data_IF_978491063878
#
_entry.id   IF_978491063878
#
_cell.length_a   1.000
_cell.length_b   1.000
_cell.length_c   1.000
_cell.angle_alpha   90.00
_cell.angle_beta   90.00
_cell.angle_gamma   90.00
#
_symmetry.space_group_name_H-M   'P 1'
#
loop_
_entity.id
_entity.type
_entity.pdbx_description
1 polymer ?
#
# COMPACT_ATOMS: atom_id res chain seq x y z
N UNK A 1 -82.03 21.27 -18.15
CA UNK A 1 -80.95 20.64 -18.99
C UNK A 1 -79.29 20.21 -18.61
N UNK A 2 -78.91 18.55 -18.89
CA UNK A 2 -77.70 17.98 -18.56
C UNK A 2 -76.25 18.36 -17.71
N UNK A 3 -75.96 17.83 -16.88
CA UNK A 3 -75.86 16.82 -16.90
C UNK A 3 -73.87 16.65 -16.63
N UNK A 4 -72.99 15.87 -15.86
CA UNK A 4 -71.78 15.33 -16.10
C UNK A 4 -71.22 16.15 -14.58
N UNK A 5 -70.48 15.55 -13.62
CA UNK A 5 -70.08 14.18 -13.70
C UNK A 5 -69.03 14.20 -12.51
N UNK A 6 -68.76 13.18 -11.68
CA UNK A 6 -67.57 12.92 -10.75
C UNK A 6 -67.70 12.29 -9.15
N UNK A 7 -67.16 11.25 -9.76
CA UNK A 7 -67.93 10.07 -8.24
C UNK A 7 -66.02 9.76 -8.08
N UNK A 8 -66.17 9.38 -6.55
CA UNK A 8 -65.03 8.27 -5.91
C UNK A 8 -64.10 9.58 -5.04
N UNK A 9 -63.37 9.00 -3.76
CA UNK A 9 -63.38 8.21 -3.31
C UNK A 9 -63.10 8.16 -1.85
N UNK A 10 -63.79 6.78 -1.13
CA UNK A 10 -63.54 6.76 0.29
C UNK A 10 -62.80 5.28 0.50
N UNK A 11 -62.35 5.61 1.54
CA UNK A 11 -61.15 4.92 2.12
C UNK A 11 -61.36 3.31 1.98
N UNK A 12 -60.12 2.69 1.55
CA UNK A 12 -60.42 0.97 2.36
C UNK A 12 -58.22 0.87 2.62
N UNK A 13 -58.53 0.68 3.72
CA UNK A 13 -56.48 0.76 3.96
C UNK A 13 -56.12 -0.03 4.24
N UNK A 14 -55.01 -0.55 4.27
CA UNK A 14 -54.12 -1.74 4.29
C UNK A 14 -53.44 -2.69 3.16
N UNK A 15 -52.40 -2.36 3.12
CA UNK A 15 -50.90 -3.02 2.56
C UNK A 15 -50.01 -2.75 2.14
N UNK A 16 -49.65 -1.28 1.93
CA UNK A 16 -48.61 -0.76 1.10
C UNK A 16 -47.22 -0.26 2.07
N UNK A 17 -47.62 -0.25 3.10
CA UNK A 17 -46.38 0.27 4.17
C UNK A 17 -45.01 0.10 4.35
N UNK A 18 -45.22 -0.97 3.58
CA UNK A 18 -43.78 -2.00 3.83
C UNK A 18 -43.22 -2.05 2.23
N UNK A 19 -43.96 -1.69 0.96
CA UNK A 19 -42.81 -1.28 -0.22
C UNK A 19 -42.53 0.14 -0.23
N UNK A 20 -42.68 1.04 0.67
CA UNK A 20 -41.90 2.26 0.42
C UNK A 20 -40.97 2.70 0.96
N UNK A 21 -40.36 1.82 1.66
CA UNK A 21 -38.88 1.76 2.27
C UNK A 21 -38.27 1.41 1.55
N UNK A 22 -38.43 0.42 0.24
CA UNK A 22 -37.03 -0.39 -0.47
C UNK A 22 -37.22 0.64 -2.10
N UNK A 23 -38.88 1.83 -2.32
CA UNK A 23 -38.63 2.58 -2.82
C UNK A 23 -37.61 3.99 -2.79
N UNK A 24 -37.91 4.26 -1.69
CA UNK A 24 -36.69 5.02 -1.28
C UNK A 24 -35.64 5.19 -1.22
N UNK A 25 -35.23 3.96 -1.57
CA UNK A 25 -33.54 3.55 -1.40
C UNK A 25 -33.60 3.25 -3.03
N UNK A 26 -34.52 3.26 -3.90
CA UNK A 26 -34.14 2.93 -5.49
C UNK A 26 -33.88 4.20 -5.74
N UNK A 27 -34.28 5.61 -5.29
CA UNK A 27 -34.09 6.89 -6.29
C UNK A 27 -33.25 7.46 -6.02
N UNK A 28 -32.46 7.25 -4.95
CA UNK A 28 -30.71 7.77 -4.92
C UNK A 28 -29.71 7.24 -5.36
N UNK A 29 -30.18 6.57 -6.20
CA UNK A 29 -28.98 5.46 -7.26
C UNK A 29 -28.62 5.92 -8.22
N UNK A 30 -29.24 7.20 -8.78
CA UNK A 30 -29.31 7.75 -10.22
C UNK A 30 -28.82 9.47 -10.05
N UNK A 31 -28.02 9.94 -10.19
CA UNK A 31 -27.61 10.57 -10.31
C UNK A 31 -26.16 11.35 -9.28
N UNK A 32 -24.66 10.07 -9.01
CA UNK A 32 -23.62 10.27 -8.86
C UNK A 32 -22.67 9.67 -9.30
N UNK A 33 -22.37 10.38 -10.62
CA UNK A 33 -21.10 10.27 -11.17
C UNK A 33 -20.14 10.26 -9.90
N UNK A 34 -19.33 9.80 -9.41
CA UNK A 34 -17.98 9.76 -8.82
C UNK A 34 -17.40 9.85 -9.36
N UNK A 35 -16.76 11.16 -9.64
CA UNK A 35 -15.95 11.10 -10.78
C UNK A 35 -14.68 11.19 -10.68
N UNK A 36 -14.31 9.71 -11.19
CA UNK A 36 -12.77 9.55 -10.99
C UNK A 36 -11.70 10.53 -10.70
N UNK A 37 -11.48 10.49 -9.72
CA UNK A 37 -9.96 11.12 -8.84
C UNK A 37 -9.27 11.28 -9.56
N UNK A 38 -8.67 12.10 -10.22
CA UNK A 38 -7.63 12.10 -11.33
C UNK A 38 -6.13 11.63 -10.62
N UNK A 39 -5.83 9.97 -10.49
CA UNK A 39 -4.80 10.02 -9.90
C UNK A 39 -3.46 9.82 -11.22
N UNK A 40 -3.47 11.24 -11.71
CA UNK A 40 -2.61 11.07 -13.30
C UNK A 40 -1.78 12.17 -13.13
N UNK A 41 -1.30 13.18 -12.09
CA UNK A 41 -1.05 14.49 -12.01
C UNK A 41 0.55 14.69 -10.52
N UNK A 42 0.78 13.33 -10.08
CA UNK A 42 2.51 14.27 -9.81
C UNK A 42 3.42 13.64 -9.26
N UNK A 43 3.70 12.65 -10.86
CA UNK A 43 4.72 12.32 -10.52
C UNK A 43 5.91 13.18 -11.50
N UNK A 44 6.23 13.98 -10.54
CA UNK A 44 7.02 14.91 -10.98
C UNK A 44 8.50 14.73 -10.15
N UNK A 45 9.54 13.86 -11.06
CA UNK A 45 11.03 13.70 -11.04
C UNK A 45 11.59 12.73 -10.20
N UNK A 46 12.35 12.25 -10.52
CA UNK A 46 13.28 10.65 -10.41
C UNK A 46 13.83 9.50 -10.83
N UNK A 47 12.88 9.17 -12.31
CA UNK A 47 13.62 8.03 -12.64
C UNK A 47 14.71 8.19 -13.80
N UNK A 48 15.85 7.85 -13.18
CA UNK A 48 17.06 8.16 -14.29
C UNK A 48 17.38 6.74 -14.17
N UNK A 49 16.60 6.12 -15.30
CA UNK A 49 17.21 5.23 -16.36
C UNK A 49 18.45 5.23 -16.60
N UNK A 50 19.27 4.05 -15.93
CA UNK A 50 20.38 3.95 -16.58
C UNK A 50 20.37 2.48 -17.84
N UNK A 51 19.90 3.08 -18.42
CA UNK A 51 19.74 2.29 -20.06
C UNK A 51 21.32 0.85 -19.57
N UNK A 52 21.06 -0.09 -19.72
CA UNK A 52 22.44 -1.01 -19.24
C UNK A 52 22.19 -1.70 -20.95
N UNK A 53 22.71 -1.33 -21.79
CA UNK A 53 22.85 -1.94 -23.37
C UNK A 53 23.80 -3.45 -22.91
N UNK A 54 23.73 -4.62 -22.87
CA UNK A 54 24.49 -5.91 -23.01
C UNK A 54 23.55 -6.84 -23.31
N UNK A 55 22.85 -7.19 -24.09
CA UNK A 55 23.97 -8.25 -25.36
C UNK A 55 23.15 -9.65 -25.71
N UNK A 56 22.40 -9.64 -26.12
CA UNK A 56 21.85 -11.20 -26.69
C UNK A 56 22.79 -11.97 -27.46
N UNK A 57 23.42 -12.85 -26.42
CA UNK A 57 23.70 -14.18 -26.42
C UNK A 57 23.28 -15.32 -26.82
N UNK A 58 23.08 -15.74 -27.95
CA UNK A 58 22.40 -16.73 -28.52
C UNK A 58 23.80 -18.18 -28.00
N UNK A 59 23.17 -19.09 -27.13
CA UNK A 59 23.73 -20.18 -27.21
C UNK A 59 23.06 -21.23 -27.22
N UNK A 60 23.22 -22.39 -28.36
CA UNK A 60 22.25 -23.24 -28.82
C UNK A 60 22.56 -24.86 -27.69
N UNK A 61 21.43 -25.19 -27.04
CA UNK A 61 21.28 -27.00 -26.90
C UNK A 61 22.33 -27.44 -25.81
N UNK A 62 21.90 -27.94 -24.89
CA UNK A 62 22.65 -29.44 -24.06
C UNK A 62 21.25 -29.76 -23.54
N UNK A 63 21.05 -31.24 -23.88
CA UNK A 63 19.94 -31.69 -23.46
C UNK A 63 20.32 -32.64 -22.25
N UNK A 64 19.90 -32.42 -21.14
CA UNK A 64 20.30 -33.10 -19.77
C UNK A 64 19.35 -34.03 -19.65
N UNK A 65 19.81 -35.26 -19.41
CA UNK A 65 18.88 -36.50 -19.00
C UNK A 65 18.13 -36.44 -17.79
N UNK A 66 17.24 -36.80 -17.64
CA UNK A 66 17.15 -37.20 -16.36
C UNK A 66 17.42 -38.27 -15.66
N UNK A 67 18.61 -37.97 -14.76
CA UNK A 67 18.78 -38.91 -14.04
C UNK A 67 17.98 -39.09 -12.53
N UNK A 68 17.61 -40.14 -12.62
CA UNK A 68 16.93 -40.89 -10.91
C UNK A 68 18.42 -40.75 -9.99
N UNK A 69 18.87 -39.97 -9.40
CA UNK A 69 19.57 -40.26 -8.44
C UNK A 69 19.22 -41.06 -7.06
N UNK A 70 19.72 -42.00 -7.43
CA UNK A 70 19.61 -43.08 -6.23
C UNK A 70 20.42 -42.43 -4.98
N UNK A 71 20.27 -42.06 -3.92
CA UNK A 71 20.85 -41.64 -2.85
C UNK A 71 21.48 -43.08 -2.52
N UNK A 72 23.26 -42.92 -2.59
CA UNK A 72 23.46 -44.40 -2.65
C UNK A 72 23.82 -44.22 -0.73
N UNK A 73 23.37 -45.23 0.12
CA UNK A 73 23.62 -45.64 1.26
C UNK A 73 25.23 -45.62 1.55
N UNK A 74 25.80 -45.39 2.30
CA UNK A 74 27.15 -45.54 3.00
C UNK A 74 27.48 -45.01 4.19
N UNK A 75 27.43 -45.40 5.00
CA UNK A 75 28.00 -45.00 6.82
C UNK A 75 27.65 -45.80 7.73
N UNK A 76 27.67 -46.77 8.14
CA UNK A 76 27.14 -47.27 9.41
C UNK A 76 28.37 -46.34 10.37
N UNK A 77 28.12 -45.28 11.47
CA UNK A 77 28.23 -45.96 13.13
C UNK A 77 27.58 -44.83 13.79
N UNK A 78 26.84 -45.64 14.93
CA UNK A 78 26.48 -44.96 16.05
C UNK A 78 25.75 -43.52 16.12
N UNK A 79 24.14 -43.42 15.75
CA UNK A 79 23.33 -43.05 17.59
C UNK A 79 23.48 -41.56 17.38
N UNK A 80 22.26 -41.01 16.96
CA UNK A 80 21.75 -40.20 16.89
C UNK A 80 20.92 -39.67 16.50
N UNK A 81 19.56 -40.12 16.48
CA UNK A 81 18.67 -39.49 15.41
C UNK A 81 18.42 -38.64 15.44
N UNK A 82 18.84 -37.39 14.55
CA UNK A 82 18.99 -36.28 13.70
C UNK A 82 17.58 -36.46 13.06
N UNK A 83 16.44 -35.83 13.60
CA UNK A 83 15.11 -35.35 12.90
C UNK A 83 15.50 -34.80 12.17
N UNK A 84 15.36 -35.11 10.98
CA UNK A 84 15.39 -33.82 9.41
C UNK A 84 14.31 -33.45 9.81
N UNK A 85 13.86 -32.18 10.63
CA UNK A 85 12.50 -31.33 10.42
C UNK A 85 12.13 -31.33 9.00
N UNK A 86 11.06 -31.64 8.55
CA UNK A 86 10.59 -31.13 7.25
C UNK A 86 9.96 -29.47 7.22
N UNK A 87 10.99 -29.03 6.74
CA UNK A 87 10.63 -27.38 6.74
C UNK A 87 9.23 -27.42 6.17
N UNK A 88 8.26 -27.54 6.49
CA UNK A 88 6.87 -26.89 5.65
C UNK A 88 6.68 -25.80 5.06
N UNK A 89 6.04 -25.98 3.95
CA UNK A 89 6.06 -24.54 3.19
C UNK A 89 4.81 -23.16 4.08
N UNK A 90 5.44 -22.12 4.42
CA UNK A 90 4.58 -21.26 5.03
C UNK A 90 2.99 -20.93 4.96
N UNK A 91 2.34 -20.68 5.72
CA UNK A 91 0.90 -20.80 6.17
C UNK A 91 0.31 -19.72 5.13
N UNK A 92 -0.94 -19.38 4.78
CA UNK A 92 -1.20 -17.84 4.82
C UNK A 92 -1.20 -16.66 5.84
N UNK A 93 -1.29 -16.92 7.06
CA UNK A 93 -1.08 -16.82 8.45
C UNK A 93 0.34 -16.09 8.38
N UNK A 94 1.42 -16.74 8.38
CA UNK A 94 2.56 -16.86 8.62
C UNK A 94 3.09 -15.95 7.44
N UNK A 95 2.66 -15.66 5.89
CA UNK A 95 2.59 -14.86 4.90
C UNK A 95 1.43 -13.51 5.44
N UNK A 96 1.08 -13.22 5.96
CA UNK A 96 0.04 -11.89 6.41
C UNK A 96 -0.62 -11.84 5.25
N UNK A 97 -1.29 -13.08 4.45
CA UNK A 97 -2.73 -12.92 3.47
C UNK A 97 -4.06 -12.15 3.50
N UNK A 98 -4.18 -12.57 4.88
CA UNK A 98 -6.06 -12.04 4.97
C UNK A 98 -5.29 -10.97 6.31
N UNK A 99 -4.67 -10.37 6.61
CA UNK A 99 -4.01 -9.68 7.57
C UNK A 99 -3.01 -9.04 7.38
N UNK A 100 -2.85 -7.80 7.05
CA UNK A 100 -1.66 -6.95 7.03
C UNK A 100 -0.55 -6.83 7.86
N UNK A 101 0.71 -7.15 8.04
CA UNK A 101 1.82 -6.49 8.24
C UNK A 101 1.90 -4.81 8.49
N UNK A 102 1.07 -4.35 9.56
CA UNK A 102 0.92 -2.53 9.68
C UNK A 102 2.25 -2.62 11.02
N UNK A 103 3.16 -1.73 9.83
CA UNK A 103 4.36 -1.06 10.88
C UNK A 103 3.73 0.63 10.83
N UNK A 104 3.83 1.52 11.72
CA UNK A 104 3.65 3.07 11.93
C UNK A 104 4.94 3.76 11.35
N UNK A 105 5.29 4.26 10.72
CA UNK A 105 6.62 4.81 10.44
C UNK A 105 7.11 6.05 11.26
N UNK A 106 6.05 6.77 10.91
CA UNK A 106 6.58 8.30 11.82
C UNK A 106 5.01 8.48 12.17
N UNK A 107 4.90 9.19 13.32
CA UNK A 107 3.56 10.12 13.62
C UNK A 107 4.40 11.54 14.57
N UNK A 108 3.37 12.34 15.05
CA UNK A 108 3.74 13.56 15.23
C UNK A 108 2.91 14.44 15.80
N UNK A 109 3.12 15.80 16.23
CA UNK A 109 1.80 16.61 16.25
C UNK A 109 2.15 18.13 14.83
N UNK A 110 1.27 18.62 14.52
CA UNK A 110 1.36 19.82 13.86
C UNK A 110 0.07 20.55 14.05
N UNK A 111 0.69 22.21 14.09
CA UNK A 111 -0.54 22.67 14.56
C UNK A 111 -1.13 22.36 16.14
N UNK A 112 -0.91 21.30 16.62
CA UNK A 112 -1.86 20.93 17.53
C UNK A 112 -2.49 19.70 17.41
N UNK A 113 -2.65 19.47 16.19
CA UNK A 113 -3.43 17.92 15.21
C UNK A 113 -2.23 17.02 15.16
N UNK A 114 -3.14 15.71 15.89
CA UNK A 114 -2.19 14.60 16.02
C UNK A 114 -2.01 13.84 14.16
N UNK A 115 -1.05 13.77 14.14
CA UNK A 115 -0.77 12.97 12.21
C UNK A 115 0.12 11.69 12.75
N UNK A 116 -0.23 10.29 11.89
CA UNK A 116 0.54 9.17 11.93
C UNK A 116 -0.01 8.83 10.58
N UNK A 117 1.15 8.18 9.97
CA UNK A 117 2.01 7.51 8.50
C UNK A 117 1.83 5.94 9.34
N UNK A 118 0.92 5.07 8.58
CA UNK A 118 1.74 3.82 8.29
C UNK A 118 1.52 3.24 7.44
N UNK A 119 1.92 2.01 7.28
CA UNK A 119 2.50 0.95 6.37
C UNK A 119 1.79 -0.43 6.60
N UNK A 120 0.95 -1.10 5.36
CA UNK A 120 0.40 -2.00 5.44
C UNK A 120 1.16 -2.93 4.51
N UNK A 121 1.69 -4.13 4.55
CA UNK A 121 2.34 -5.12 4.23
C UNK A 121 1.71 -6.35 3.82
N UNK A 122 0.73 -6.58 2.92
CA UNK A 122 0.34 -8.03 2.33
C UNK A 122 0.49 -8.89 1.97
N UNK A 123 0.64 -10.12 2.29
CA UNK A 123 1.27 -11.06 1.58
C UNK A 123 0.38 -11.49 0.37
N UNK A 124 1.36 -11.84 -0.66
CA UNK A 124 1.43 -12.69 -1.84
C UNK A 124 0.58 -14.23 -1.55
N UNK A 125 -0.98 -13.42 -2.25
CA UNK A 125 -1.58 -15.16 -2.07
C UNK A 125 -1.15 -15.83 -3.16
N UNK A 126 -0.95 -17.70 -3.18
CA UNK A 126 -0.34 -18.66 -3.58
C UNK A 126 -1.68 -18.96 -4.76
N UNK A 127 -2.65 -18.68 -4.97
CA UNK A 127 -3.93 -19.45 -5.30
C UNK A 127 -5.00 -18.40 -5.37
N UNK A 128 -5.73 -18.60 -6.03
CA UNK A 128 -7.34 -18.17 -6.23
C UNK A 128 -8.00 -18.07 -5.43
N UNK A 129 -8.23 -19.08 -4.10
CA UNK A 129 -8.35 -19.04 -3.10
C UNK A 129 -8.43 -18.16 -2.24
N UNK A 130 -7.42 -18.53 -1.74
CA UNK A 130 -6.52 -17.18 -1.06
C UNK A 130 -6.36 -15.63 -1.65
N UNK A 131 -6.27 -15.51 -2.67
CA UNK A 131 -6.47 -14.17 -3.55
C UNK A 131 -7.99 -13.75 -3.17
N UNK A 132 -8.93 -14.30 -3.41
CA UNK A 132 -10.60 -14.02 -2.97
C UNK A 132 -10.54 -13.91 -2.13
N UNK A 133 -10.16 -14.70 -1.27
CA UNK A 133 -10.52 -13.99 0.65
C UNK A 133 -9.66 -12.78 0.50
N UNK A 134 -8.40 -12.74 0.26
CA UNK A 134 -7.25 -11.67 0.69
C UNK A 134 -8.20 -10.58 -0.10
N UNK A 135 -9.00 -10.39 -0.87
CA UNK A 135 -9.51 -9.33 -1.46
C UNK A 135 -10.78 -8.57 -0.91
N UNK A 136 -11.09 -9.95 -0.75
CA UNK A 136 -12.53 -9.32 0.33
C UNK A 136 -12.29 -8.57 2.02
N UNK A 137 -10.96 -9.25 2.58
CA UNK A 137 -9.98 -8.28 4.11
C UNK A 137 -9.27 -7.56 3.66
N UNK A 138 -9.11 -7.12 2.28
CA UNK A 138 -8.90 -5.67 1.83
C UNK A 138 -9.84 -4.37 1.95
N UNK A 139 -10.87 -5.41 1.09
CA UNK A 139 -12.22 -4.19 1.19
C UNK A 139 -12.77 -3.64 3.04
N UNK A 140 -12.78 -4.94 3.33
CA UNK A 140 -13.05 -4.75 4.74
C UNK A 140 -11.99 -3.80 5.65
N UNK A 141 -10.61 -3.66 5.41
CA UNK A 141 -9.93 -2.76 5.54
C UNK A 141 -9.88 -1.47 5.35
N UNK A 142 -11.17 -1.24 4.25
CA UNK A 142 -11.04 0.06 3.60
C UNK A 142 -9.85 0.41 2.69
N UNK A 143 -9.21 -0.72 2.09
CA UNK A 143 -8.14 -0.02 1.04
C UNK A 143 -9.00 -0.80 -0.25
N UNK A 144 -7.98 -0.81 -1.47
CA UNK A 144 -8.21 -1.14 -2.68
C UNK A 144 -6.67 -1.69 -3.00
N UNK A 145 -6.54 -3.08 -3.44
CA UNK A 145 -5.26 -3.46 -4.16
C UNK A 145 -4.73 -3.04 -5.47
N UNK A 146 -3.27 -2.10 -5.67
CA UNK A 146 -2.93 -1.73 -6.95
C UNK A 146 -2.92 -2.58 -7.85
N UNK A 147 -3.92 -2.02 -8.90
CA UNK A 147 -3.69 -2.18 -10.25
C UNK A 147 -5.01 -3.94 -10.57
N UNK A 148 -5.02 -4.22 -9.21
CA UNK A 148 -6.30 -5.52 -9.44
C UNK A 148 -7.56 -5.16 -9.29
N UNK A 149 -8.29 -5.32 -10.25
CA UNK A 149 -9.57 -5.24 -10.18
C UNK A 149 -10.47 -6.25 -10.44
N UNK A 150 -9.91 -7.61 -10.11
CA UNK A 150 -10.05 -8.73 -9.58
C UNK A 150 -9.18 -9.77 -8.83
N UNK A 151 -9.64 -10.53 -7.96
CA UNK A 151 -9.16 -11.79 -6.98
C UNK A 151 -7.78 -11.93 -7.89
N UNK A 152 -8.32 -12.57 -8.48
CA UNK A 152 -7.31 -13.88 -9.39
C UNK A 152 -6.07 -13.30 -10.13
N UNK A 153 -6.02 -11.51 -10.20
CA UNK A 153 -4.88 -10.60 -10.36
C UNK A 153 -3.70 -10.75 -9.71
N UNK A 154 -4.44 -10.96 -7.83
CA UNK A 154 -3.71 -11.03 -6.93
C UNK A 154 -2.61 -12.53 -6.67
N UNK A 155 -2.31 -13.27 -7.20
CA UNK A 155 -1.78 -14.54 -7.13
C UNK A 155 -0.57 -14.33 -7.53
N UNK A 156 0.20 -14.50 -6.94
CA UNK A 156 1.86 -14.28 -6.88
C UNK A 156 2.41 -12.98 -6.08
N UNK A 157 1.34 -11.68 -5.70
CA UNK A 157 1.63 -10.51 -5.81
C UNK A 157 1.41 -10.00 -4.67
N UNK A 158 2.39 -9.74 -3.68
CA UNK A 158 2.17 -8.70 -2.07
C UNK A 158 2.04 -7.32 -3.03
N UNK A 159 1.51 -6.45 -2.26
CA UNK A 159 1.14 -5.37 -1.80
C UNK A 159 1.33 -4.28 -1.01
N UNK A 160 1.75 -3.06 -0.90
CA UNK A 160 1.92 -2.58 0.16
C UNK A 160 0.80 -1.66 -0.30
N UNK A 161 0.20 -1.12 0.80
CA UNK A 161 -0.76 0.53 1.24
C UNK A 161 -0.08 1.36 2.32
N UNK A 162 0.00 2.68 1.75
CA UNK A 162 0.45 3.43 3.08
C UNK A 162 -0.49 4.51 3.21
N UNK A 163 -1.16 4.48 4.52
CA UNK A 163 -2.17 5.69 5.29
C UNK A 163 -1.80 6.69 5.82
N UNK A 164 -2.41 7.72 5.82
CA UNK A 164 -2.05 8.86 6.72
C UNK A 164 -3.28 9.39 6.92
N UNK A 165 -2.97 9.27 8.79
CA UNK A 165 -3.98 10.07 9.55
C UNK A 165 -3.55 11.06 10.44
N UNK A 166 -5.02 11.93 9.85
CA UNK A 166 -4.81 13.66 10.85
C UNK A 166 -6.09 13.01 11.74
N UNK A 167 -6.21 13.86 13.19
CA UNK A 167 -6.79 13.62 14.01
C UNK A 167 -8.11 11.97 13.60
N UNK A 168 -7.11 10.93 13.58
CA UNK A 168 -8.02 9.89 13.36
C UNK A 168 -8.16 9.42 11.88
N UNK A 169 -8.62 10.53 11.01
CA UNK A 169 -9.30 10.20 9.76
C UNK A 169 -8.40 10.01 9.27
N UNK A 170 -8.93 8.50 8.84
CA UNK A 170 -7.22 7.62 7.59
C UNK A 170 -7.73 8.53 6.44
N UNK A 171 -6.77 8.04 5.47
CA UNK A 171 -6.49 8.10 4.04
C UNK A 171 -5.65 7.09 3.35
N UNK A 172 -5.81 7.15 2.63
CA UNK A 172 -4.20 6.32 1.85
C UNK A 172 -3.86 7.14 1.14
N UNK A 173 -2.78 7.25 0.93
CA UNK A 173 -1.48 8.57 0.26
C UNK A 173 -0.56 7.48 -0.53
N UNK A 174 -0.29 6.50 -0.88
CA UNK A 174 0.34 6.08 -1.77
C UNK A 174 0.04 4.22 -1.60
N UNK A 175 -0.10 3.58 -2.91
CA UNK A 175 0.07 2.24 -3.36
C UNK A 175 1.22 1.83 -4.05
N UNK A 176 1.50 0.33 -3.83
CA UNK A 176 1.93 -0.29 -4.83
C UNK A 176 2.01 -1.89 -4.55
N UNK A 177 3.07 -2.31 -5.54
CA UNK A 177 3.32 -3.90 -5.74
C UNK A 177 5.13 -4.29 -5.29
N UNK A 178 5.04 -5.56 -4.33
CA UNK A 178 5.74 -5.87 -3.77
C UNK A 178 6.37 -6.63 -4.46
N UNK A 179 7.12 -5.98 -5.93
CA UNK A 179 7.95 -7.14 -6.99
C UNK A 179 9.21 -7.76 -6.31
N UNK A 180 9.20 -9.23 -5.65
CA UNK A 180 10.90 -9.58 -5.91
C UNK A 180 11.73 -9.71 -6.55
N UNK A 181 11.51 -9.14 -7.82
CA UNK A 181 12.41 -8.93 -8.79
C UNK A 181 13.04 -7.55 -9.41
N UNK A 182 12.05 -6.29 -8.17
CA UNK A 182 12.98 -5.06 -8.06
C UNK A 182 13.14 -4.63 -6.36
N UNK A 183 14.33 -5.75 -5.77
CA UNK A 183 14.94 -5.33 -5.10
C UNK A 183 15.70 -3.99 -5.18
N UNK A 184 15.47 -3.15 -4.15
CA UNK A 184 15.74 -1.63 -4.44
C UNK A 184 17.16 -1.88 -3.47
N UNK A 185 18.44 -1.42 -4.32
CA UNK A 185 19.80 -1.93 -3.77
C UNK A 185 20.09 0.03 -4.21
N UNK A 186 21.76 0.14 -3.02
CA UNK A 186 22.43 1.65 -3.20
C UNK A 186 21.32 2.66 -2.90
N UNK A 187 21.06 3.66 -3.87
CA UNK A 187 20.33 5.15 -3.65
C UNK A 187 18.81 4.47 -3.93
N UNK A 188 18.88 3.73 -4.78
CA UNK A 188 17.19 3.46 -5.17
C UNK A 188 16.17 4.43 -4.28
N UNK A 189 15.39 5.27 -4.49
CA UNK A 189 14.20 5.82 -3.89
C UNK A 189 13.08 5.57 -4.94
N UNK A 190 12.07 5.77 -4.11
CA UNK A 190 10.32 6.07 -4.18
C UNK A 190 9.85 6.54 -3.40
N UNK A 191 9.31 8.16 -3.84
CA UNK A 191 9.07 9.28 -3.06
C UNK A 191 7.79 9.24 -3.39
N UNK A 192 6.75 10.26 -2.48
CA UNK A 192 5.35 11.22 -3.06
C UNK A 192 5.48 12.28 -2.18
N UNK A 193 5.55 13.32 -2.42
CA UNK A 193 4.91 14.95 -1.56
C UNK A 193 3.42 15.15 -1.79
N UNK A 194 3.02 14.96 -0.36
CA UNK A 194 1.36 15.39 -0.47
C UNK A 194 1.20 16.57 0.59
N UNK A 195 0.38 16.79 0.92
CA UNK A 195 -0.27 17.64 1.58
C UNK A 195 -0.49 16.60 3.02
N UNK A 196 -0.41 17.53 3.87
CA UNK A 196 -0.54 16.85 5.40
C UNK A 196 -2.23 16.96 5.43
N UNK A 197 -3.18 17.68 5.54
CA UNK A 197 -4.35 18.23 5.63
C UNK A 197 -5.14 17.93 4.48
N UNK A 198 -5.98 17.05 3.80
CA UNK A 198 -6.58 17.22 2.80
C UNK A 198 -7.37 18.35 2.34
N UNK A 199 -6.90 18.39 1.44
CA UNK A 199 -7.90 20.00 0.52
C UNK A 199 -9.36 19.93 0.65
N UNK A 200 -9.87 20.24 1.66
CA UNK A 200 -11.34 20.82 1.87
C UNK A 200 -11.09 21.52 0.17
N UNK A 201 -12.34 21.91 0.31
CA UNK A 201 -13.21 22.48 -0.76
C UNK A 201 -12.64 24.01 -1.04
N UNK A 202 -12.33 24.85 0.12
CA UNK A 202 -11.82 26.07 0.15
C UNK A 202 -10.10 26.11 0.67
N UNK A 203 -9.75 24.85 0.48
CA UNK A 203 -8.10 25.23 0.42
C UNK A 203 -7.41 25.12 -0.85
N UNK A 204 -7.55 26.33 -1.74
CA UNK A 204 -6.72 26.23 -2.93
C UNK A 204 -5.31 26.55 -2.65
N UNK A 205 -4.56 25.79 -2.59
CA UNK A 205 -3.10 26.18 -2.34
C UNK A 205 -2.58 24.91 -1.06
N UNK A 206 -2.73 23.87 -0.59
CA UNK A 206 -2.11 23.20 0.33
C UNK A 206 -0.76 22.73 -0.15
N UNK A 207 0.53 23.05 0.79
CA UNK A 207 1.17 22.93 0.13
C UNK A 207 2.10 21.37 0.44
N UNK A 208 2.85 20.62 -0.39
CA UNK A 208 3.43 19.64 -0.43
C UNK A 208 4.23 19.19 0.61
N UNK A 209 4.12 18.82 1.76
CA UNK A 209 5.45 19.26 2.75
C UNK A 209 5.41 17.95 3.30
N UNK A 210 3.91 16.98 3.15
CA UNK A 210 4.63 15.73 3.81
C UNK A 210 5.25 14.76 2.89
N UNK A 211 6.34 14.58 2.87
CA UNK A 211 7.50 13.35 1.85
C UNK A 211 6.97 12.16 2.58
N UNK A 212 6.90 11.30 2.14
CA UNK A 212 6.98 9.21 2.31
C UNK A 212 7.51 8.98 1.19
N UNK A 213 8.78 8.13 1.50
CA UNK A 213 8.92 7.56 0.63
C UNK A 213 9.41 5.90 1.05
N UNK A 214 10.12 5.17 -0.04
CA UNK A 214 10.99 4.04 0.70
C UNK A 214 11.90 4.08 -0.16
N UNK A 215 13.77 3.34 0.24
CA UNK A 215 14.80 3.29 0.08
C UNK A 215 15.34 2.14 0.14
N UNK A 216 16.16 1.48 -0.28
CA UNK A 216 17.10 0.51 -0.02
C UNK A 216 17.40 0.08 1.21
N UNK A 217 17.41 -1.03 1.46
CA UNK A 217 17.48 -1.45 2.87
C UNK A 217 19.01 -0.99 3.62
N UNK A 218 20.29 -0.40 2.67
CA UNK A 218 21.65 -0.33 3.50
C UNK A 218 21.35 1.61 3.14
N UNK A 219 20.50 2.16 2.84
CA UNK A 219 20.60 3.83 2.80
C UNK A 219 20.51 4.06 4.31
N UNK A 220 21.34 5.03 4.30
CA UNK A 220 21.98 5.44 5.74
C UNK A 220 21.68 7.13 5.99
N UNK A 221 21.04 7.42 5.08
CA UNK A 221 20.63 9.46 4.83
C UNK A 221 20.07 9.34 3.50
N UNK A 222 18.68 9.88 4.25
CA UNK A 222 17.79 10.60 3.20
C UNK A 222 17.53 12.07 3.89
N UNK A 223 18.17 13.34 2.72
CA UNK A 223 18.12 15.01 2.99
C UNK A 223 16.78 14.90 1.96
N UNK A 224 15.61 15.39 2.38
CA UNK A 224 14.70 16.37 2.36
C UNK A 224 14.82 18.07 2.23
N UNK A 225 14.53 18.37 1.12
CA UNK A 225 15.14 19.68 0.26
C UNK A 225 13.75 20.53 0.31
N UNK A 226 13.25 21.58 1.12
CA UNK A 226 12.35 22.37 1.10
C UNK A 226 12.27 24.13 0.30
N UNK A 227 11.73 24.66 0.03
CA UNK A 227 11.22 25.41 -1.69
C UNK A 227 12.74 26.24 -0.62
N UNK A 228 12.27 26.95 0.36
CA UNK A 228 12.82 28.11 1.29
C UNK A 228 14.66 27.15 1.14
N UNK A 229 15.12 26.21 0.60
CA UNK A 229 16.53 25.92 0.65
C UNK A 229 16.87 24.92 1.79
N UNK A 230 16.22 25.52 3.15
CA UNK A 230 16.37 24.26 4.06
C UNK A 230 16.01 22.65 3.71
N UNK A 231 16.52 21.88 5.15
CA UNK A 231 16.14 20.79 4.99
C UNK A 231 15.82 19.74 6.14
N UNK A 232 15.68 18.52 5.55
CA UNK A 232 14.78 17.77 6.68
C UNK A 232 16.06 16.50 6.44
N UNK A 233 16.92 15.74 7.83
CA UNK A 233 17.79 14.73 7.37
C UNK A 233 17.25 13.62 7.73
N UNK A 234 17.05 13.11 7.13
CA UNK A 234 16.27 11.50 8.28
C UNK A 234 17.55 10.03 8.23
N UNK A 235 17.83 9.77 9.35
CA UNK A 235 18.81 9.01 9.65
C UNK A 235 18.43 6.89 9.83
N UNK A 236 19.06 6.29 9.47
CA UNK A 236 18.35 4.92 9.72
C UNK A 236 18.73 4.51 11.23
N UNK A 237 17.99 3.85 11.50
CA UNK A 237 17.33 3.65 12.94
C UNK A 237 17.09 2.40 12.93
N UNK A 238 17.17 1.51 13.90
CA UNK A 238 17.33 0.32 13.93
C UNK A 238 15.42 -0.31 14.38
N UNK A 239 15.03 -1.90 14.06
CA UNK A 239 13.56 -1.45 13.90
C UNK A 239 12.31 -1.37 15.12
N UNK A 240 13.50 -1.75 16.54
CA UNK A 240 12.36 -1.01 17.95
C UNK A 240 13.02 0.34 18.37
N UNK A 241 13.30 0.87 17.09
CA UNK A 241 13.41 3.07 17.57
C UNK A 241 11.58 3.37 17.61
N UNK A 242 12.09 3.90 18.62
CA UNK A 242 10.24 4.49 19.21
C UNK A 242 9.41 5.35 17.64
N UNK A 243 8.48 5.13 17.56
CA UNK A 243 7.66 6.10 16.51
C UNK A 243 7.53 7.35 16.51
N UNK A 244 7.47 8.00 17.67
CA UNK A 244 7.09 9.37 18.36
C UNK A 244 8.23 10.15 18.81
N UNK A 245 9.17 10.60 16.82
CA UNK A 245 10.07 11.16 17.33
C UNK A 245 10.26 12.92 16.26
N UNK A 246 10.86 13.71 17.19
CA UNK A 246 10.42 15.13 16.30
C UNK A 246 11.79 14.79 15.21
N UNK A 247 12.26 13.91 15.34
CA UNK A 247 13.31 14.00 14.03
C UNK A 247 12.70 13.00 13.38
N UNK A 248 12.92 13.10 11.80
CA UNK A 248 12.89 11.95 10.89
C UNK A 248 13.30 11.21 11.03
N UNK A 249 13.25 9.77 10.26
CA UNK A 249 14.52 8.43 10.50
C UNK A 249 13.88 7.71 9.07
N UNK A 250 14.60 6.92 8.81
CA UNK A 250 14.56 5.48 8.00
C UNK A 250 14.52 5.26 8.85
N UNK A 251 13.13 3.80 8.64
CA UNK A 251 12.36 2.97 9.53
C UNK A 251 12.64 1.33 8.41
N UNK A 252 12.87 0.48 8.84
CA UNK A 252 12.58 -0.85 8.31
C UNK A 252 11.49 -1.31 8.87
N UNK A 253 10.67 -1.94 7.94
CA UNK A 253 9.03 -1.92 8.24
C UNK A 253 8.77 -3.82 7.90
N UNK A 254 8.10 -3.99 8.51
CA UNK A 254 7.73 -5.57 9.15
C UNK A 254 7.14 -6.39 7.42
N UNK A 255 7.80 -7.17 6.45
CA UNK A 255 7.17 -7.78 5.42
C UNK A 255 8.01 -6.92 4.16
N UNK A 256 8.21 -5.60 4.65
CA UNK A 256 9.28 -5.22 3.40
C UNK A 256 10.85 -5.51 3.70
N UNK A 257 11.43 -5.41 2.33
CA UNK A 257 12.68 -5.89 2.33
C UNK A 257 13.60 -4.41 1.84
N UNK A 258 12.47 -3.35 1.63
CA UNK A 258 12.98 -1.75 1.49
C UNK A 258 12.55 -1.06 3.19
N UNK A 259 13.04 0.08 3.58
CA UNK A 259 13.46 0.97 4.39
C UNK A 259 12.33 1.74 4.19
N UNK A 260 11.87 2.74 4.52
CA UNK A 260 11.01 3.99 4.80
C UNK A 260 11.03 4.98 5.43
N UNK A 261 10.74 6.29 5.01
CA UNK A 261 11.21 7.24 5.90
C UNK A 261 9.76 8.32 5.34
N UNK A 262 9.94 9.03 6.51
CA UNK A 262 8.68 10.54 6.55
C UNK A 262 9.25 11.74 6.89
N UNK A 263 9.45 12.51 6.06
CA UNK A 263 9.92 14.04 6.12
C UNK A 263 8.62 14.82 6.24
N UNK A 264 8.55 15.83 7.57
CA UNK A 264 7.60 16.74 7.22
C UNK A 264 7.91 18.38 6.91
N UNK A 265 7.88 19.21 6.39
CA UNK A 265 8.43 20.14 5.96
C UNK A 265 7.49 21.13 6.98
N UNK A 266 7.96 22.24 7.55
CA UNK A 266 7.75 23.42 8.40
C UNK A 266 6.42 23.74 7.70
N UNK A 267 5.90 24.71 8.57
CA UNK A 267 4.54 25.63 8.17
C UNK A 267 5.32 26.73 7.03
N UNK A 268 4.44 26.50 5.86
CA UNK A 268 5.01 27.55 4.50
C UNK A 268 5.87 27.08 3.72
N UNK A 269 6.30 25.47 3.88
CA UNK A 269 7.45 25.56 3.31
C UNK A 269 6.69 24.28 2.19
N UNK A 270 7.38 24.14 0.92
CA UNK A 270 6.81 22.96 -0.25
C UNK A 270 7.80 22.29 -0.33
N UNK A 271 7.79 20.58 -0.73
CA UNK A 271 8.82 20.31 -1.68
C UNK A 271 9.46 20.48 -2.34
N UNK A 272 10.67 20.27 -2.54
CA UNK A 272 11.83 20.73 -3.38
C UNK A 272 12.52 19.60 -4.23
N UNK A 273 12.95 18.79 -3.03
CA UNK A 273 13.86 17.35 -3.52
C UNK A 273 13.73 16.78 -2.76
N UNK A 274 14.47 15.45 -2.87
CA UNK A 274 14.93 14.14 -1.68
C UNK A 274 15.90 13.52 -2.70
N UNK A 275 16.73 13.48 -1.79
CA UNK A 275 18.39 12.51 -1.74
C UNK A 275 18.87 11.55 -1.26
N UNK A 276 19.42 10.31 -1.37
CA UNK A 276 19.84 9.27 -0.46
C UNK A 276 21.27 8.99 -0.44
N UNK A 277 21.34 8.81 0.78
CA UNK A 277 23.01 8.28 0.17
C UNK A 277 23.11 7.04 1.13
N UNK A 278 24.31 6.17 0.84
CA UNK A 278 24.15 4.85 1.57
C UNK A 278 25.64 4.85 2.25
#
# INVERSE_FOLDING_TARGET
MSADRETNQNMAQGDTAHSDITFLLADAADGVEIGIAPYQAVVRGGRRRRARRWAVASAAALAIAVSTGTLALAGIDNGHEVNQVAVRPPSAEERHVYDPQRTTVAMGRDRGREWRVTIDIWGAPRNEEEAVRQFGAIIDHGELPPRARIPKSLVGRGFFSVSLAVDDVWRPVMQGEIDKAYGMSGTDLESAAIPLEAKTSDQAGALNRLVIGRVAARARTVTCTWDDGTTSVAHKVPANYAANNKVPVIRPVAGSEAAWFVCLGGEGKEFKSVRVTG
#
